data_IF_686123197922
#
_entry.id   IF_686123197922
#
_cell.length_a   1.000
_cell.length_b   1.000
_cell.length_c   1.000
_cell.angle_alpha   90.00
_cell.angle_beta   90.00
_cell.angle_gamma   90.00
#
_symmetry.space_group_name_H-M   'P 1'
#
loop_
_entity.id
_entity.type
_entity.pdbx_description
1 polymer ?
#
# COMPACT_ATOMS: atom_id res chain seq x y z
N UNK A 1 9.93 49.74 -3.52
CA UNK A 1 10.83 48.70 -4.96
C UNK A 1 10.79 47.37 -3.76
N UNK A 2 9.53 46.62 -4.29
CA UNK A 2 9.32 45.58 -3.89
C UNK A 2 10.22 43.96 -4.25
N UNK A 3 9.79 42.79 -3.19
CA UNK A 3 10.60 41.74 -3.14
C UNK A 3 10.28 41.17 -4.59
N UNK A 4 9.22 41.04 -5.34
CA UNK A 4 9.22 40.63 -6.48
C UNK A 4 10.26 41.26 -7.72
N UNK A 5 11.23 41.99 -7.38
CA UNK A 5 12.08 41.87 -8.26
C UNK A 5 13.21 41.37 -7.98
N UNK A 6 13.52 40.66 -6.39
CA UNK A 6 14.23 40.13 -6.17
C UNK A 6 14.21 38.36 -6.10
N UNK A 7 13.37 38.03 -6.34
CA UNK A 7 12.46 36.76 -6.52
C UNK A 7 12.57 36.65 -7.87
N UNK A 8 12.61 37.36 -8.90
CA UNK A 8 12.26 36.99 -10.67
C UNK A 8 13.40 37.61 -11.12
N UNK A 9 15.21 37.51 -10.12
CA UNK A 9 16.66 37.32 -10.73
C UNK A 9 16.66 36.22 -10.66
N UNK A 10 17.42 36.09 -12.05
CA UNK A 10 18.19 34.86 -12.44
C UNK A 10 19.22 34.65 -11.91
N UNK A 11 19.36 35.09 -10.96
CA UNK A 11 20.50 34.53 -9.54
C UNK A 11 19.36 33.56 -8.68
N UNK A 12 18.36 33.81 -8.31
CA UNK A 12 17.06 33.70 -7.22
C UNK A 12 16.55 32.30 -8.18
N UNK A 13 16.11 32.53 -9.09
CA UNK A 13 15.63 31.27 -9.65
C UNK A 13 16.51 29.95 -9.92
N UNK A 14 17.79 30.42 -10.51
CA UNK A 14 19.34 29.29 -10.30
C UNK A 14 19.69 28.66 -9.01
N UNK A 15 19.64 29.54 -7.70
CA UNK A 15 19.66 29.48 -6.34
C UNK A 15 18.52 28.88 -5.95
N UNK A 16 17.28 28.72 -6.02
CA UNK A 16 16.12 27.48 -5.90
C UNK A 16 15.51 26.20 -6.34
N UNK A 17 16.30 26.30 -7.94
CA UNK A 17 16.49 25.31 -8.44
C UNK A 17 17.62 24.27 -8.04
N UNK A 18 18.73 24.49 -7.14
CA UNK A 18 19.40 23.98 -6.55
C UNK A 18 19.05 23.92 -5.11
N UNK A 19 18.47 24.17 -4.41
CA UNK A 19 17.67 24.54 -3.48
C UNK A 19 16.84 23.30 -2.97
N UNK A 20 15.93 23.25 -4.30
CA UNK A 20 15.14 22.17 -4.09
C UNK A 20 15.46 20.82 -4.07
N UNK A 21 16.59 20.61 -5.16
CA UNK A 21 17.62 19.07 -5.44
C UNK A 21 18.24 19.27 -4.00
N UNK A 22 19.07 19.51 -3.47
CA UNK A 22 19.29 19.97 -1.83
C UNK A 22 18.56 19.24 -0.80
N UNK A 23 17.32 19.96 -1.10
CA UNK A 23 16.16 19.44 0.12
C UNK A 23 15.72 18.23 -0.36
N UNK A 24 15.29 17.68 -1.30
CA UNK A 24 15.12 16.11 -1.81
C UNK A 24 16.33 15.53 -1.70
N UNK A 25 17.71 15.71 -1.46
CA UNK A 25 18.78 14.61 -1.44
C UNK A 25 18.52 14.20 0.36
N UNK A 26 18.03 15.89 1.40
CA UNK A 26 18.38 15.14 2.84
C UNK A 26 16.74 14.60 2.87
N UNK A 27 15.73 14.82 2.45
CA UNK A 27 14.21 14.18 2.67
C UNK A 27 14.76 12.75 2.63
N UNK A 28 15.16 12.41 1.00
CA UNK A 28 15.57 10.74 0.50
C UNK A 28 16.51 9.91 1.83
N UNK A 29 17.37 10.49 2.02
CA UNK A 29 18.41 10.13 3.20
C UNK A 29 18.03 9.65 4.09
N UNK A 30 16.83 10.58 4.98
CA UNK A 30 15.95 10.34 6.38
C UNK A 30 14.78 9.20 5.95
N UNK A 31 14.75 9.26 4.89
CA UNK A 31 13.67 7.92 3.98
C UNK A 31 14.47 6.59 4.39
N UNK A 32 15.32 6.75 3.72
CA UNK A 32 16.56 5.96 3.54
C UNK A 32 16.93 5.45 4.54
N UNK A 33 17.50 6.08 5.88
CA UNK A 33 17.82 5.90 7.08
C UNK A 33 16.33 5.30 7.72
N UNK A 34 15.27 5.68 7.69
CA UNK A 34 14.37 5.21 8.33
C UNK A 34 13.69 3.76 7.55
N UNK A 35 13.88 3.84 6.75
CA UNK A 35 13.72 2.12 5.89
C UNK A 35 14.62 1.29 6.46
N UNK A 36 16.21 1.47 6.48
CA UNK A 36 17.08 0.69 6.96
C UNK A 36 17.29 0.38 8.52
N UNK A 37 16.46 0.93 9.58
CA UNK A 37 16.54 0.81 10.43
C UNK A 37 17.49 1.71 11.26
N UNK A 38 18.52 2.03 10.76
CA UNK A 38 19.94 2.81 11.00
C UNK A 38 19.67 3.57 12.51
N UNK A 39 20.34 3.27 14.00
CA UNK A 39 19.98 4.38 14.91
C UNK A 39 20.14 6.16 14.38
N UNK A 40 19.02 6.32 14.89
CA UNK A 40 19.24 8.00 14.55
C UNK A 40 18.11 8.02 13.25
N UNK A 41 17.75 7.16 12.83
CA UNK A 41 16.58 7.12 12.09
C UNK A 41 15.70 8.27 12.26
N UNK A 42 14.84 8.48 13.39
CA UNK A 42 13.90 9.41 13.22
C UNK A 42 13.91 10.51 13.40
N UNK A 43 14.85 11.05 13.94
CA UNK A 43 15.99 12.50 14.03
C UNK A 43 16.73 12.74 12.38
N UNK A 44 17.29 11.87 11.58
CA UNK A 44 17.60 12.33 10.32
C UNK A 44 15.95 12.25 9.69
N UNK A 45 15.51 11.29 9.76
CA UNK A 45 13.83 11.59 9.13
C UNK A 45 13.32 12.83 9.67
N UNK A 46 13.63 13.06 10.88
CA UNK A 46 12.51 14.77 11.15
C UNK A 46 13.27 15.49 10.44
N UNK A 47 14.92 15.65 10.77
CA UNK A 47 15.42 16.92 9.67
C UNK A 47 15.30 17.40 8.83
N UNK A 48 14.59 16.05 7.48
CA UNK A 48 14.44 15.88 6.49
C UNK A 48 13.12 16.50 5.75
N UNK A 49 12.20 15.78 6.74
CA UNK A 49 11.07 16.52 6.68
C UNK A 49 10.65 18.18 6.87
N UNK A 50 11.61 18.37 8.25
CA UNK A 50 11.99 19.63 8.75
C UNK A 50 12.63 21.38 7.09
N UNK A 51 13.18 20.37 6.77
CA UNK A 51 14.00 20.83 5.35
C UNK A 51 13.04 20.99 4.71
N UNK A 52 12.15 20.10 4.30
CA UNK A 52 10.99 20.16 3.25
C UNK A 52 10.14 21.05 3.50
N UNK A 53 9.65 21.37 4.40
CA UNK A 53 8.65 22.11 5.22
C UNK A 53 9.30 23.77 4.97
N UNK A 54 10.48 24.30 5.31
CA UNK A 54 11.01 25.46 4.91
C UNK A 54 11.16 25.77 3.49
N UNK A 55 11.21 24.77 2.67
CA UNK A 55 11.66 24.90 0.93
C UNK A 55 10.57 25.11 0.80
N UNK A 56 8.68 24.22 0.88
CA UNK A 56 7.58 24.54 0.18
C UNK A 56 7.44 26.17 1.01
N UNK A 57 7.72 26.42 2.14
CA UNK A 57 7.21 27.78 2.39
C UNK A 57 8.17 28.88 1.69
N UNK A 58 9.44 29.05 1.06
CA UNK A 58 9.85 30.00 0.36
C UNK A 58 9.68 29.29 -1.23
N UNK A 59 8.87 28.20 -1.63
CA UNK A 59 8.05 28.06 -3.16
C UNK A 59 6.86 28.71 -3.21
N UNK A 60 6.34 29.13 -2.73
CA UNK A 60 4.88 29.78 -2.32
C UNK A 60 5.13 31.30 -2.90
N UNK A 61 6.61 32.33 -2.33
CA UNK A 61 6.82 32.61 -3.33
C UNK A 61 7.15 32.78 -4.46
N UNK A 62 7.05 31.71 -5.05
CA UNK A 62 7.74 32.19 -6.60
C UNK A 62 6.57 32.30 -6.90
N UNK A 63 6.84 33.29 -8.48
CA UNK A 63 6.13 33.41 -9.46
C UNK A 63 5.47 32.21 -10.08
N UNK A 64 3.96 32.45 -10.16
CA UNK A 64 3.40 30.99 -10.67
C UNK A 64 4.15 31.00 -12.60
N UNK A 65 4.49 29.62 -12.85
CA UNK A 65 5.02 29.43 -13.94
C UNK A 65 4.18 30.08 -15.02
N UNK A 66 4.96 30.78 -16.04
CA UNK A 66 3.75 31.18 -17.45
C UNK A 66 4.21 30.24 -18.09
N UNK A 67 3.08 29.23 -18.89
CA UNK A 67 3.05 28.58 -19.23
C UNK A 67 3.31 28.91 -21.00
N UNK A 68 3.96 28.97 -21.87
CA UNK A 68 4.49 29.40 -23.25
C UNK A 68 3.20 29.37 -23.92
N UNK A 69 3.21 30.69 -24.57
CA UNK A 69 2.06 30.84 -25.22
C UNK A 69 1.38 30.06 -26.65
N UNK A 70 1.05 29.09 -26.33
CA UNK A 70 0.85 28.25 -27.28
C UNK A 70 0.02 28.38 -28.52
N UNK A 71 -0.86 30.38 -27.90
CA UNK A 71 -1.30 30.38 -29.41
C UNK A 71 -1.00 31.39 -30.22
N UNK A 72 0.50 32.09 -30.15
CA UNK A 72 1.60 31.96 -30.97
C UNK A 72 1.65 31.32 -32.43
N UNK A 73 1.77 29.76 -31.60
CA UNK A 73 1.58 28.43 -32.85
C UNK A 73 0.64 27.95 -33.41
N UNK A 74 -0.77 27.98 -32.25
CA UNK A 74 -2.16 27.53 -32.74
C UNK A 74 -2.83 28.67 -32.09
N UNK A 75 -3.40 29.53 -33.30
CA UNK A 75 -4.34 30.64 -33.16
C UNK A 75 -5.84 30.29 -33.03
N UNK A 76 -6.50 29.33 -33.27
CA UNK A 76 -7.74 28.29 -32.75
C UNK A 76 -7.59 28.59 -30.81
N UNK A 77 -7.04 28.54 -30.40
CA UNK A 77 -6.89 28.80 -29.00
C UNK A 77 -6.90 30.22 -28.23
N UNK A 78 -6.84 31.25 -28.88
CA UNK A 78 -6.42 32.36 -29.07
C UNK A 78 -7.66 33.16 -28.53
N UNK A 79 -7.86 33.43 -27.02
CA UNK A 79 -9.26 33.35 -26.38
C UNK A 79 -9.63 33.39 -25.49
N UNK A 80 -9.32 31.60 -25.22
CA UNK A 80 -9.86 30.97 -23.83
C UNK A 80 -9.19 31.12 -22.70
N UNK A 81 -7.60 31.65 -22.94
CA UNK A 81 -6.77 31.82 -22.05
C UNK A 81 -7.13 32.79 -21.15
N UNK A 82 -7.68 33.62 -21.23
CA UNK A 82 -7.75 35.64 -20.38
C UNK A 82 -8.96 35.43 -19.82
N UNK A 83 -9.05 34.97 -18.52
CA UNK A 83 -10.28 35.51 -17.49
C UNK A 83 -9.50 36.50 -17.28
N UNK A 84 -10.42 37.92 -17.55
CA UNK A 84 -10.38 39.16 -17.26
C UNK A 84 -11.79 39.78 -16.39
N UNK A 85 -12.03 40.10 -15.67
CA UNK A 85 -12.72 40.95 -15.07
C UNK A 85 -12.99 42.20 -15.79
N UNK A 86 -13.94 42.95 -16.13
CA UNK A 86 -14.57 44.17 -15.42
C UNK A 86 -13.84 45.23 -16.80
N UNK A 87 -14.65 46.37 -17.24
CA UNK A 87 -14.30 47.44 -17.73
C UNK A 87 -14.98 47.94 -19.05
N UNK A 88 -15.96 48.53 -18.79
CA UNK A 88 -16.61 49.17 -20.15
C UNK A 88 -15.57 50.32 -20.60
N UNK A 89 -15.82 50.43 -22.14
CA UNK A 89 -15.56 51.39 -22.98
C UNK A 89 -16.41 51.16 -24.46
N UNK A 90 -16.93 51.97 -24.26
CA UNK A 90 -18.10 52.38 -26.24
C UNK A 90 -17.00 53.10 -26.79
N UNK A 91 -17.74 52.81 -27.97
CA UNK A 91 -17.23 53.89 -29.21
C UNK A 91 -18.47 53.47 -30.37
N UNK A 92 -19.23 54.47 -30.07
CA UNK A 92 -20.63 55.13 -31.32
C UNK A 92 -19.65 55.08 -32.53
N UNK A 93 -19.91 53.90 -33.25
CA UNK A 93 -20.20 53.34 -34.72
C UNK A 93 -21.52 53.10 -35.32
N UNK A 94 -22.19 54.45 -36.18
CA UNK A 94 -23.59 53.83 -36.84
C UNK A 94 -23.42 52.58 -37.50
N UNK A 95 -24.50 51.99 -37.73
CA UNK A 95 -25.00 50.61 -38.46
C UNK A 95 -26.19 50.73 -38.65
N UNK A 96 -26.85 51.42 -39.72
CA UNK A 96 -28.06 50.87 -40.53
C UNK A 96 -28.43 49.22 -40.50
N UNK A 97 -29.14 49.53 -39.84
CA UNK A 97 -30.15 48.03 -39.72
C UNK A 97 -29.77 46.78 -41.27
N UNK A 98 -29.75 46.07 -41.43
CA UNK A 98 -29.92 44.69 -42.22
C UNK A 98 -31.13 44.01 -41.64
N UNK A 99 -31.88 43.57 -42.13
CA UNK A 99 -32.91 42.94 -41.70
C UNK A 99 -32.57 41.91 -42.07
N UNK A 100 -32.53 40.79 -41.28
CA UNK A 100 -32.18 38.93 -41.41
C UNK A 100 -30.75 38.81 -40.46
N UNK A 101 -31.10 38.54 -38.88
CA UNK A 101 -29.87 38.60 -38.25
C UNK A 101 -30.18 36.76 -38.22
N UNK A 102 -29.37 35.82 -37.84
CA UNK A 102 -30.14 34.33 -37.32
C UNK A 102 -30.62 34.20 -36.07
N UNK A 103 -29.71 35.50 -35.02
CA UNK A 103 -30.29 35.78 -33.87
C UNK A 103 -32.00 35.63 -33.79
N UNK A 104 -32.28 36.89 -34.65
CA UNK A 104 -33.85 37.03 -34.35
C UNK A 104 -34.85 35.72 -34.95
N UNK A 105 -34.54 35.14 -35.77
CA UNK A 105 -35.44 33.84 -36.17
C UNK A 105 -34.84 32.33 -34.63
N UNK A 106 -33.25 33.07 -34.04
CA UNK A 106 -33.28 31.88 -32.81
C UNK A 106 -34.23 32.29 -32.20
N UNK A 107 -34.59 33.59 -31.83
CA UNK A 107 -35.76 34.37 -30.38
C UNK A 107 -36.80 34.10 -31.08
N UNK A 108 -37.23 34.21 -31.92
CA UNK A 108 -39.10 33.84 -32.51
C UNK A 108 -38.62 32.15 -33.01
N UNK A 109 -38.08 31.18 -32.83
CA UNK A 109 -37.94 30.01 -32.31
C UNK A 109 -37.76 29.50 -31.06
N UNK A 110 -37.39 30.19 -30.03
CA UNK A 110 -37.21 29.70 -28.80
C UNK A 110 -38.29 30.33 -28.14
N UNK A 111 -38.91 31.56 -28.61
CA UNK A 111 -40.38 32.31 -28.07
C UNK A 111 -41.72 31.39 -28.45
N UNK A 112 -41.40 30.87 -29.47
CA UNK A 112 -42.57 29.47 -30.41
C UNK A 112 -42.38 28.20 -29.86
N UNK A 113 -41.45 27.76 -29.49
CA UNK A 113 -41.03 26.36 -28.92
C UNK A 113 -41.12 26.48 -27.04
N UNK A 114 -42.01 27.56 -26.55
CA UNK A 114 -42.23 28.24 -25.53
C UNK A 114 -41.22 27.96 -24.33
N UNK A 115 -39.76 28.05 -24.63
CA UNK A 115 -38.85 27.46 -23.98
C UNK A 115 -38.65 28.78 -22.75
N UNK A 116 -39.12 28.02 -21.85
CA UNK A 116 -39.14 29.73 -20.64
C UNK A 116 -38.35 29.07 -20.21
N UNK A 117 -37.53 29.82 -19.15
CA UNK A 117 -36.24 29.91 -18.42
C UNK A 117 -36.44 28.78 -17.47
N UNK A 118 -37.68 28.22 -17.09
CA UNK A 118 -37.65 26.92 -16.55
C UNK A 118 -37.09 25.67 -17.06
N UNK A 119 -37.43 25.36 -18.34
CA UNK A 119 -37.69 24.10 -19.38
C UNK A 119 -35.84 24.55 -19.38
N UNK A 120 -35.00 25.49 -19.39
CA UNK A 120 -33.72 25.71 -19.54
C UNK A 120 -33.20 25.32 -18.50
N UNK A 121 -33.62 25.87 -17.33
CA UNK A 121 -32.78 25.09 -15.80
C UNK A 121 -32.84 24.06 -15.48
N UNK A 122 -34.55 23.10 -15.79
CA UNK A 122 -34.79 21.97 -15.67
C UNK A 122 -34.05 20.88 -16.76
N UNK A 123 -33.59 21.44 -17.90
CA UNK A 123 -32.66 20.48 -18.96
C UNK A 123 -31.57 20.65 -18.31
N UNK A 124 -30.79 21.92 -17.89
CA UNK A 124 -29.92 22.63 -16.84
C UNK A 124 -29.39 21.39 -15.86
N UNK A 125 -30.92 21.02 -14.75
CA UNK A 125 -30.45 20.26 -13.97
C UNK A 125 -30.92 18.98 -14.40
N UNK A 126 -31.18 18.49 -15.39
CA UNK A 126 -30.94 17.05 -16.37
C UNK A 126 -29.96 16.92 -16.85
N UNK A 127 -29.18 17.71 -17.37
CA UNK A 127 -27.63 17.31 -17.99
C UNK A 127 -26.23 17.35 -16.86
N UNK A 128 -26.61 18.25 -15.35
CA UNK A 128 -25.75 17.88 -14.49
C UNK A 128 -25.75 16.95 -13.42
N UNK A 129 -27.45 16.22 -13.89
CA UNK A 129 -27.27 14.74 -13.25
C UNK A 129 -26.49 13.90 -14.04
N UNK A 130 -26.96 14.12 -15.48
CA UNK A 130 -26.47 12.83 -16.23
C UNK A 130 -24.83 13.18 -16.22
N UNK A 131 -24.16 13.79 -16.22
CA UNK A 131 -23.15 14.41 -15.70
C UNK A 131 -22.90 13.44 -14.26
N UNK A 132 -23.00 14.01 -13.13
CA UNK A 132 -22.96 13.04 -11.80
C UNK A 132 -23.11 11.62 -11.80
N UNK A 133 -24.31 11.34 -12.55
CA UNK A 133 -24.10 9.82 -12.82
C UNK A 133 -23.09 9.40 -13.48
N UNK A 134 -22.37 9.64 -14.97
CA UNK A 134 -21.59 9.54 -15.44
C UNK A 134 -20.22 9.53 -14.75
N UNK A 135 -20.00 10.45 -13.84
CA UNK A 135 -18.79 10.56 -13.13
C UNK A 135 -18.79 9.34 -12.00
N UNK A 136 -20.04 8.74 -11.15
CA UNK A 136 -20.50 7.65 -10.67
C UNK A 136 -19.99 7.16 -10.85
N UNK A 137 -20.37 6.60 -12.51
CA UNK A 137 -20.44 5.26 -13.61
C UNK A 137 -18.76 5.10 -13.35
N UNK A 138 -18.16 6.10 -13.73
CA UNK A 138 -16.56 6.09 -13.96
C UNK A 138 -15.68 5.48 -12.58
N UNK A 139 -16.31 6.15 -11.80
CA UNK A 139 -15.57 5.76 -10.04
C UNK A 139 -15.79 4.30 -9.88
N UNK A 140 -17.37 3.63 -10.03
CA UNK A 140 -17.74 2.28 -9.82
C UNK A 140 -16.88 1.53 -10.95
N UNK A 141 -16.27 2.52 -11.72
CA UNK A 141 -15.41 1.62 -12.77
C UNK A 141 -13.85 1.07 -12.10
N UNK A 142 -13.81 2.22 -11.75
CA UNK A 142 -12.33 2.18 -11.30
C UNK A 142 -12.19 1.58 -9.97
N UNK A 143 -13.18 1.51 -9.09
CA UNK A 143 -13.31 0.92 -8.01
C UNK A 143 -13.35 -0.76 -8.24
N UNK A 144 -14.45 -1.21 -9.29
CA UNK A 144 -14.17 -2.08 -9.58
C UNK A 144 -12.82 -3.28 -10.31
N UNK A 145 -11.83 -1.95 -10.90
CA UNK A 145 -10.88 -2.49 -11.45
C UNK A 145 -9.61 -2.67 -10.17
N UNK A 146 -10.03 -1.93 -9.53
CA UNK A 146 -9.09 -2.19 -8.11
C UNK A 146 -9.63 -3.25 -7.00
N UNK A 147 -11.05 -3.39 -7.06
CA UNK A 147 -11.14 -4.71 -6.49
C UNK A 147 -10.82 -5.83 -7.09
N UNK A 148 -10.50 -5.87 -8.64
CA UNK A 148 -10.07 -7.12 -9.24
C UNK A 148 -8.73 -6.89 -8.81
N UNK A 149 -7.63 -5.99 -8.59
CA UNK A 149 -6.28 -5.73 -8.04
C UNK A 149 -6.20 -6.34 -6.74
N UNK A 150 -7.41 -6.14 -6.03
CA UNK A 150 -7.16 -6.63 -4.24
C UNK A 150 -7.57 -7.98 -3.99
N UNK A 151 -8.51 -8.42 -5.40
CA UNK A 151 -8.97 -10.47 -5.39
C UNK A 151 -7.88 -10.60 -5.52
N UNK A 152 -6.96 -10.52 -6.63
CA UNK A 152 -5.88 -11.16 -6.88
C UNK A 152 -4.84 -11.19 -6.30
N UNK A 153 -4.13 -10.31 -5.59
CA UNK A 153 -3.54 -10.03 -4.47
C UNK A 153 -3.61 -10.87 -2.88
N UNK A 154 -4.88 -10.96 -2.68
CA UNK A 154 -5.47 -11.39 -2.10
C UNK A 154 -5.42 -13.50 -1.95
N UNK A 155 -5.77 -13.44 -3.21
CA UNK A 155 -5.79 -14.76 -3.90
C UNK A 155 -4.04 -15.44 -3.92
N UNK A 156 -3.38 -14.19 -4.40
CA UNK A 156 -1.78 -14.65 -4.28
C UNK A 156 -0.99 -15.08 -2.67
N UNK A 157 -1.24 -14.04 -1.97
CA UNK A 157 -1.35 -14.20 -0.17
C UNK A 157 -2.03 -14.97 0.17
N UNK A 158 -3.14 -15.76 -0.16
CA UNK A 158 -3.63 -17.01 0.03
C UNK A 158 -2.98 -18.56 0.01
N UNK A 159 -2.02 -18.11 -1.34
CA UNK A 159 -1.09 -19.08 -2.08
C UNK A 159 -0.12 -19.05 -1.44
N UNK A 160 0.39 -18.22 -0.80
CA UNK A 160 1.55 -18.16 -0.03
C UNK A 160 1.23 -18.48 1.81
N UNK A 161 0.43 -17.83 2.37
CA UNK A 161 -0.06 -18.62 3.41
C UNK A 161 0.01 -20.42 2.96
N UNK A 162 -0.98 -20.80 2.21
CA UNK A 162 -0.91 -22.11 2.40
C UNK A 162 0.62 -22.54 2.23
N UNK A 163 1.42 -22.43 1.37
CA UNK A 163 2.59 -22.56 1.14
C UNK A 163 3.73 -22.32 2.50
N UNK A 164 3.15 -21.41 3.35
CA UNK A 164 3.87 -21.64 4.54
C UNK A 164 3.39 -22.26 5.60
N UNK A 165 2.21 -22.88 5.78
CA UNK A 165 1.37 -23.75 6.58
C UNK A 165 1.92 -25.29 6.32
N UNK A 166 2.09 -25.38 5.03
CA UNK A 166 2.64 -26.71 4.71
C UNK A 166 4.62 -26.85 4.98
N UNK A 167 4.98 -25.20 5.07
CA UNK A 167 6.21 -26.01 5.64
C UNK A 167 5.98 -25.74 6.45
N UNK A 168 5.33 -24.86 7.64
CA UNK A 168 5.45 -25.17 9.47
C UNK A 168 4.80 -26.50 9.52
N UNK A 169 3.70 -27.60 8.65
CA UNK A 169 3.22 -28.93 9.26
C UNK A 169 4.41 -29.49 8.85
N UNK A 170 5.65 -29.61 7.76
CA UNK A 170 6.66 -30.25 7.63
C UNK A 170 8.08 -30.04 8.77
N UNK A 171 7.91 -29.20 9.06
CA UNK A 171 8.99 -28.17 10.12
C UNK A 171 8.29 -29.21 11.69
N UNK A 172 7.24 -28.80 11.78
CA UNK A 172 6.82 -29.67 13.30
C UNK A 172 6.75 -30.82 13.14
N UNK A 173 6.69 -31.68 11.75
CA UNK A 173 6.91 -33.35 11.85
C UNK A 173 8.21 -34.01 11.86
N UNK A 174 9.76 -32.85 11.28
CA UNK A 174 10.71 -32.92 11.55
C UNK A 174 11.00 -32.56 12.77
N UNK A 175 10.64 -31.46 13.47
CA UNK A 175 10.91 -31.36 15.05
C UNK A 175 10.61 -32.31 16.11
N UNK A 176 9.68 -32.76 15.73
CA UNK A 176 9.11 -34.37 16.16
C UNK A 176 9.91 -35.55 16.34
N UNK A 177 10.17 -35.64 15.23
CA UNK A 177 11.15 -36.58 14.56
C UNK A 177 12.09 -36.09 15.63
N UNK A 178 12.91 -35.14 15.44
CA UNK A 178 14.66 -34.59 16.11
C UNK A 178 14.34 -34.82 17.97
N UNK A 179 13.46 -34.42 18.41
CA UNK A 179 12.93 -34.65 19.86
C UNK A 179 12.77 -35.91 20.30
N UNK A 180 11.71 -37.30 19.23
CA UNK A 180 11.98 -38.59 19.34
C UNK A 180 13.77 -39.60 19.42
N UNK A 181 14.79 -38.83 18.37
CA UNK A 181 15.64 -39.14 18.36
C UNK A 181 16.56 -38.50 19.50
N UNK A 182 16.64 -37.42 19.79
CA UNK A 182 16.98 -37.18 21.47
C UNK A 182 17.03 -37.58 22.40
N UNK A 183 15.35 -38.37 22.14
CA UNK A 183 15.38 -38.89 23.99
C UNK A 183 15.94 -40.00 23.91
N UNK A 184 16.31 -40.72 22.82
CA UNK A 184 16.58 -42.52 22.61
C UNK A 184 17.65 -41.79 22.72
N UNK A 185 18.59 -41.03 22.27
CA UNK A 185 20.50 -40.81 22.24
C UNK A 185 20.41 -40.96 23.59
N UNK A 186 19.34 -39.80 24.44
CA UNK A 186 19.51 -39.30 25.96
C UNK A 186 19.96 -41.02 26.66
N UNK A 187 18.77 -41.81 26.25
CA UNK A 187 19.19 -42.96 27.16
C UNK A 187 20.08 -43.66 26.73
N UNK A 188 20.67 -43.73 25.49
CA UNK A 188 21.94 -44.49 25.38
C UNK A 188 23.06 -43.79 25.69
N UNK A 189 23.05 -42.35 25.89
CA UNK A 189 24.42 -41.73 26.21
C UNK A 189 24.75 -41.80 28.19
N UNK A 190 23.24 -41.87 28.51
CA UNK A 190 23.01 -42.40 29.96
C UNK A 190 23.36 -43.92 30.31
N UNK A 191 23.07 -45.12 29.50
CA UNK A 191 23.27 -46.50 29.74
C UNK A 191 24.36 -46.68 29.26
N UNK A 192 25.48 -45.66 28.47
CA UNK A 192 27.17 -45.68 28.61
C UNK A 192 27.75 -45.41 29.49
N UNK A 193 27.09 -44.20 29.41
CA UNK A 193 27.83 -43.37 30.98
C UNK A 193 27.83 -44.66 31.93
N UNK A 194 26.46 -44.46 32.53
CA UNK A 194 26.40 -46.01 33.73
C UNK A 194 27.17 -47.00 33.67
N UNK A 195 27.60 -47.58 32.57
CA UNK A 195 27.80 -48.95 32.28
C UNK A 195 29.90 -48.34 32.31
N UNK A 196 30.11 -47.34 32.01
CA UNK A 196 31.56 -46.38 31.89
C UNK A 196 31.61 -46.46 33.38
N UNK A 197 30.92 -45.99 34.36
CA UNK A 197 30.96 -45.75 35.59
C UNK A 197 31.03 -47.04 36.65
N UNK A 198 30.30 -48.14 35.60
CA UNK A 198 30.31 -49.56 36.66
C UNK A 198 31.54 -50.29 36.19
N UNK A 199 31.91 -50.07 35.13
CA UNK A 199 33.40 -50.47 34.41
C UNK A 199 34.88 -50.22 35.26
N UNK A 200 34.83 -48.40 35.32
CA UNK A 200 35.96 -47.66 36.16
C UNK A 200 35.65 -47.97 37.72
N UNK A 201 34.48 -48.30 38.39
CA UNK A 201 34.82 -48.83 39.49
C UNK A 201 34.86 -50.30 40.35
N UNK A 202 34.66 -50.90 38.69
CA UNK A 202 35.23 -52.71 39.23
C UNK A 202 37.02 -52.49 38.43
N UNK A 203 37.46 -51.66 37.75
CA UNK A 203 38.95 -51.67 37.49
C UNK A 203 39.31 -50.64 38.90
N UNK A 204 38.80 -49.96 39.67
CA UNK A 204 39.18 -49.11 40.83
C UNK A 204 39.59 -50.27 41.63
N UNK A 205 38.58 -50.97 42.31
CA UNK A 205 38.51 -51.90 42.94
C UNK A 205 39.61 -53.28 42.57
N UNK A 206 39.89 -53.96 41.52
CA UNK A 206 40.95 -54.66 40.91
C UNK A 206 42.70 -53.86 41.12
N UNK A 207 42.49 -52.38 40.57
CA UNK A 207 43.51 -51.70 41.04
C UNK A 207 43.83 -51.81 42.56
N UNK A 208 43.19 -51.36 43.49
CA UNK A 208 42.83 -51.08 44.44
C UNK A 208 43.65 -52.93 45.32
N UNK A 209 42.73 -53.56 44.89
CA UNK A 209 43.24 -55.10 45.14
C UNK A 209 44.55 -55.61 44.32
N UNK A 210 45.48 -55.47 43.61
CA UNK A 210 46.54 -55.19 43.36
C UNK A 210 47.98 -53.91 43.46
N UNK A 211 47.58 -52.94 43.93
CA UNK A 211 48.98 -52.10 44.36
C UNK A 211 47.71 -50.51 45.02
N UNK A 212 48.84 -50.41 46.07
CA UNK A 212 48.47 -49.12 47.02
C UNK A 212 48.26 -47.66 46.37
N UNK A 213 47.28 -46.82 46.32
CA UNK A 213 47.63 -45.70 46.07
C UNK A 213 47.29 -45.06 44.12
N UNK A 214 46.31 -44.71 43.88
CA UNK A 214 46.11 -43.93 42.75
C UNK A 214 44.98 -42.83 42.62
N UNK A 215 45.95 -41.36 43.19
CA UNK A 215 44.97 -40.29 43.05
C UNK A 215 44.49 -39.73 41.74
N UNK A 216 45.63 -39.88 40.67
CA UNK A 216 45.00 -39.76 38.87
C UNK A 216 43.55 -40.23 38.77
N UNK A 217 43.56 -41.17 38.63
CA UNK A 217 41.82 -41.78 38.63
C UNK A 217 41.16 -41.40 39.38
N UNK A 218 41.04 -40.98 40.36
CA UNK A 218 40.32 -39.56 41.07
C UNK A 218 39.55 -38.78 40.27
N UNK A 219 40.55 -38.33 39.67
CA UNK A 219 40.03 -37.26 39.43
C UNK A 219 39.47 -37.01 37.66
N UNK A 220 40.12 -37.71 36.81
CA UNK A 220 39.65 -38.30 35.67
C UNK A 220 37.94 -38.80 35.99
N UNK A 221 37.65 -39.47 36.90
CA UNK A 221 36.84 -39.75 36.88
C UNK A 221 35.27 -38.62 37.60
N UNK A 222 35.73 -37.73 38.58
CA UNK A 222 35.19 -36.92 38.88
C UNK A 222 35.29 -35.56 37.70
N UNK A 223 35.49 -35.75 36.83
CA UNK A 223 35.90 -34.66 35.25
C UNK A 223 34.83 -35.45 34.24
N UNK A 224 35.17 -36.62 34.37
CA UNK A 224 33.76 -37.44 33.68
C UNK A 224 32.32 -37.06 34.28
N UNK A 225 32.16 -37.49 35.15
CA UNK A 225 30.88 -36.99 36.37
C UNK A 225 30.38 -35.63 35.87
N UNK A 226 31.54 -34.58 36.01
CA UNK A 226 31.09 -33.25 35.63
C UNK A 226 30.74 -33.06 34.43
N UNK A 227 31.48 -33.37 33.28
CA UNK A 227 30.83 -33.39 31.72
C UNK A 227 29.44 -33.94 31.64
N UNK A 228 29.12 -35.13 32.38
CA UNK A 228 28.25 -35.77 31.91
C UNK A 228 26.80 -34.86 32.31
N UNK A 229 27.47 -34.20 33.79
CA UNK A 229 25.99 -33.55 34.26
C UNK A 229 25.83 -32.02 33.49
N UNK A 230 26.90 -31.70 33.10
CA UNK A 230 26.73 -30.63 32.72
C UNK A 230 26.31 -31.03 30.73
N UNK A 231 26.57 -32.35 30.07
CA UNK A 231 25.73 -32.33 29.12
C UNK A 231 24.44 -32.63 29.25
N UNK A 232 24.01 -33.45 30.60
CA UNK A 232 22.21 -33.66 30.79
C UNK A 232 21.61 -32.49 30.87
N UNK A 233 22.55 -31.03 31.70
CA UNK A 233 21.73 -30.16 31.96
C UNK A 233 21.33 -29.23 30.30
N UNK A 234 22.34 -29.47 29.19
CA UNK A 234 22.41 -28.82 27.83
C UNK A 234 21.49 -29.34 27.38
N UNK A 235 21.30 -30.99 27.32
CA UNK A 235 20.03 -31.88 26.89
C UNK A 235 18.68 -31.05 27.31
N UNK A 236 18.72 -31.39 28.67
CA UNK A 236 17.45 -30.38 29.11
C UNK A 236 16.83 -29.13 28.26
N UNK A 237 17.70 -28.27 28.55
CA UNK A 237 17.63 -27.34 27.48
C UNK A 237 17.36 -27.33 26.46
N UNK A 238 18.07 -27.98 25.37
CA UNK A 238 17.44 -28.40 24.25
C UNK A 238 16.18 -28.92 24.18
N UNK A 239 15.54 -29.63 24.93
CA UNK A 239 14.32 -30.42 25.28
C UNK A 239 13.17 -29.25 25.52
N UNK A 240 13.73 -28.90 26.02
CA UNK A 240 12.71 -27.54 26.35
C UNK A 240 12.54 -26.61 25.60
N UNK A 241 13.55 -26.13 24.59
CA UNK A 241 13.44 -25.55 23.58
C UNK A 241 12.81 -25.55 22.62
N UNK A 242 13.05 -26.91 22.52
CA UNK A 242 12.40 -27.63 21.07
C UNK A 242 11.08 -27.59 21.52
N UNK A 243 10.22 -28.09 23.02
CA UNK A 243 9.15 -27.76 23.26
C UNK A 243 8.24 -26.39 23.05
N UNK A 244 9.18 -25.69 23.37
CA UNK A 244 8.43 -24.28 23.34
C UNK A 244 8.49 -23.54 21.98
N UNK A 245 9.57 -24.33 20.96
CA UNK A 245 9.73 -23.76 19.37
C UNK A 245 8.20 -24.91 18.62
N UNK A 246 7.85 -25.87 19.93
CA UNK A 246 6.72 -26.96 19.38
C UNK A 246 5.78 -25.67 19.81
N UNK A 247 5.05 -25.64 20.58
CA UNK A 247 4.57 -24.40 20.55
C UNK A 247 4.01 -23.53 19.75
N UNK A 248 5.14 -23.00 19.67
CA UNK A 248 5.05 -21.74 18.94
C UNK A 248 4.38 -21.77 17.76
N UNK A 249 5.23 -23.07 16.88
CA UNK A 249 4.79 -23.76 15.66
C UNK A 249 3.29 -24.32 15.29
N UNK A 250 2.67 -24.55 16.18
CA UNK A 250 1.40 -25.17 16.36
C UNK A 250 0.43 -23.83 16.44
N UNK A 251 0.75 -22.92 17.58
CA UNK A 251 0.25 -21.53 17.57
C UNK A 251 0.17 -19.94 15.91
N UNK A 252 1.26 -21.03 15.57
CA UNK A 252 0.99 -20.25 14.09
C UNK A 252 0.33 -20.52 12.75
N UNK A 253 0.33 -22.42 13.08
CA UNK A 253 -0.54 -23.09 12.22
C UNK A 253 -1.64 -22.63 12.11
N UNK A 254 -2.18 -23.06 13.70
CA UNK A 254 -3.57 -22.11 13.89
C UNK A 254 -3.98 -20.64 13.05
N UNK A 255 -2.97 -19.35 13.57
CA UNK A 255 -2.67 -18.48 13.11
C UNK A 255 -3.13 -18.31 11.43
N UNK A 256 -1.90 -19.24 10.71
CA UNK A 256 -2.09 -19.51 9.24
C UNK A 256 -3.36 -19.49 8.82
N UNK A 257 -4.19 -20.75 9.31
CA UNK A 257 -5.20 -21.55 9.05
C UNK A 257 -6.34 -20.32 9.63
N UNK A 258 -6.76 -19.36 10.13
CA UNK A 258 -7.47 -18.38 10.12
C UNK A 258 -7.27 -16.96 9.60
N UNK A 259 -5.97 -16.77 9.10
CA UNK A 259 -5.62 -16.10 8.08
C UNK A 259 -6.31 -16.26 6.97
N UNK A 260 -5.75 -17.27 6.53
CA UNK A 260 -6.28 -17.98 5.06
C UNK A 260 -8.04 -18.29 5.23
N UNK A 261 -8.82 -18.45 6.00
CA UNK A 261 -10.29 -18.25 6.03
C UNK A 261 -10.84 -17.02 5.75
N UNK A 262 -10.01 -15.85 6.73
CA UNK A 262 -10.42 -14.92 7.05
C UNK A 262 -10.31 -14.32 5.16
N UNK A 263 -9.12 -14.49 4.41
CA UNK A 263 -8.83 -13.97 3.54
C UNK A 263 -9.86 -14.71 1.95
N UNK A 264 -10.03 -16.07 2.23
CA UNK A 264 -10.94 -16.86 1.32
C UNK A 264 -12.42 -15.83 1.62
N UNK A 265 -12.97 -15.67 3.04
CA UNK A 265 -13.96 -14.65 3.20
C UNK A 265 -13.88 -13.68 2.54
N UNK A 266 -12.75 -12.90 2.70
CA UNK A 266 -12.52 -11.36 1.57
C UNK A 266 -12.50 -11.54 0.57
N UNK A 267 -11.89 -12.41 0.00
CA UNK A 267 -12.34 -12.46 -1.91
C UNK A 267 -13.59 -12.62 -2.44
N UNK A 268 -14.34 -13.88 -1.72
CA UNK A 268 -15.95 -14.11 -1.91
C UNK A 268 -16.76 -12.50 -1.72
N UNK A 269 -16.22 -11.70 -0.56
CA UNK A 269 -17.01 -10.83 -0.97
C UNK A 269 -16.69 -9.40 -1.63
N UNK A 270 -15.13 -9.09 -2.02
CA UNK A 270 -14.71 -8.88 -2.76
C UNK A 270 -15.68 -9.28 -4.12
N UNK A 271 -15.67 -10.59 -4.30
CA UNK A 271 -16.80 -11.10 -5.83
C UNK A 271 -17.89 -10.81 -5.83
N UNK A 272 -18.88 -10.63 -4.45
CA UNK A 272 -19.82 -9.98 -4.73
C UNK A 272 -20.08 -9.09 -4.48
N UNK A 273 -19.12 -7.90 -4.30
CA UNK A 273 -19.31 -6.52 -4.62
C UNK A 273 -19.37 -6.51 -5.94
N UNK A 274 -18.30 -7.10 -6.32
CA UNK A 274 -18.24 -6.65 -8.08
C UNK A 274 -19.10 -6.79 -9.29
N UNK A 275 -19.77 -8.46 -8.47
CA UNK A 275 -21.25 -8.32 -9.29
C UNK A 275 -22.18 -7.32 -9.06
N UNK A 276 -22.40 -7.23 -7.58
CA UNK A 276 -23.30 -5.79 -7.66
C UNK A 276 -23.36 -4.59 -8.68
N UNK A 277 -21.94 -4.46 -8.55
CA UNK A 277 -21.28 -2.93 -9.41
C UNK A 277 -21.83 -2.82 -10.78
N UNK A 278 -21.38 -4.25 -11.06
CA UNK A 278 -21.58 -4.89 -12.62
C UNK A 278 -23.30 -4.63 -12.92
N UNK A 279 -24.01 -5.57 -12.15
CA UNK A 279 -25.72 -4.76 -11.77
C UNK A 279 -26.01 -3.26 -11.95
N UNK A 280 -25.61 -2.93 -10.75
CA UNK A 280 -25.85 -1.19 -11.00
C UNK A 280 -25.13 -0.52 -12.49
N UNK A 281 -24.03 -1.21 -12.85
CA UNK A 281 -23.31 -0.32 -13.90
C UNK A 281 -24.61 -0.57 -15.44
N UNK A 282 -25.07 -1.84 -15.06
CA UNK A 282 -25.57 -2.11 -16.47
C UNK A 282 -26.87 -1.44 -16.37
N UNK A 283 -27.87 -1.34 -14.88
CA UNK A 283 -28.96 -1.22 -14.81
C UNK A 283 -29.18 0.87 -15.12
N UNK A 284 -28.27 1.43 -14.50
CA UNK A 284 -28.06 2.61 -15.31
C UNK A 284 -27.68 3.16 -16.67
N UNK A 285 -27.37 2.41 -17.01
CA UNK A 285 -26.88 1.97 -18.68
C UNK A 285 -28.10 1.78 -19.30
N UNK A 286 -29.43 1.14 -18.49
CA UNK A 286 -30.29 0.75 -19.27
C UNK A 286 -30.98 1.82 -19.08
N UNK A 287 -31.34 2.30 -17.80
CA UNK A 287 -32.23 3.69 -17.25
C UNK A 287 -31.72 4.66 -18.63
N UNK A 288 -30.17 5.57 -19.02
CA UNK A 288 -29.69 6.36 -19.73
C UNK A 288 -30.37 5.97 -21.26
N UNK A 289 -30.16 4.60 -21.37
CA UNK A 289 -31.02 3.96 -22.80
C UNK A 289 -32.46 4.34 -22.95
N UNK A 290 -33.10 4.34 -21.96
CA UNK A 290 -34.84 4.90 -21.67
C UNK A 290 -35.02 5.40 -22.24
N UNK A 291 -33.97 7.22 -20.93
CA UNK A 291 -34.43 8.74 -20.72
C UNK A 291 -34.03 9.03 -22.08
N UNK A 292 -32.98 8.76 -22.83
CA UNK A 292 -32.26 8.79 -24.30
C UNK A 292 -34.05 8.77 -25.03
N UNK A 293 -34.12 7.70 -25.44
CA UNK A 293 -35.33 6.87 -26.16
C UNK A 293 -36.75 7.48 -26.00
N UNK A 294 -37.30 8.54 -24.61
CA UNK A 294 -38.34 9.20 -24.16
C UNK A 294 -37.78 10.44 -24.82
N UNK A 295 -36.67 11.28 -24.92
CA UNK A 295 -36.18 12.41 -25.03
C UNK A 295 -36.48 12.30 -26.75
N UNK A 296 -35.79 11.78 -27.44
CA UNK A 296 -36.13 10.99 -28.51
C UNK A 296 -37.80 10.97 -29.31
N UNK A 297 -38.61 10.04 -28.23
CA UNK A 297 -39.73 10.53 -28.83
C UNK A 297 -40.85 11.65 -28.81
N UNK A 298 -39.92 12.62 -27.50
CA UNK A 298 -40.84 13.87 -27.16
C UNK A 298 -40.28 14.82 -28.50
N UNK A 299 -39.29 14.91 -28.97
CA UNK A 299 -38.61 15.16 -29.80
C UNK A 299 -39.05 15.07 -31.35
N UNK A 300 -39.62 13.96 -31.12
CA UNK A 300 -40.44 13.46 -32.88
C UNK A 300 -42.30 14.10 -33.11
N UNK A 301 -42.50 14.48 -31.56
CA UNK A 301 -44.11 14.75 -31.45
C UNK A 301 -44.50 16.15 -31.78
N UNK A 302 -42.83 17.09 -31.75
CA UNK A 302 -43.18 18.25 -32.09
C UNK A 302 -42.56 19.38 -33.64
N UNK A 303 -42.94 18.06 -34.55
CA UNK A 303 -43.09 18.49 -35.93
C UNK A 303 -44.83 18.85 -36.37
#
# INVERSE_FOLDING_TARGET
MGLNKLVQSRFYKNFMSKLYGWGAAVVIVGALFKITHIPGANEMLFAGMLTEAIIFFFSAFEPPHVEPDWSLVYPELSGMYHGKKGGIEGKKGGVKKPAGSPVKELDDMLEKAKIDSKLIEDLGKGLSNLSNTTNALADISNAKVASDKFAKSMDSASTSADKLSQTYEKTADAMNKDLAGTEAFLNNVQNAATAAGTLSETYAKAAKAVTNENKAYDETFQKLTQNLAALNAVYEMQLKNSDAQSKVTNQMGEAIEAFMKNMKESITTTENYKKQADALTQNVAALNTVYGNMLSAMNVKTK
#
